data_IF_286051634718
#
_entry.id   IF_286051634718
#
_cell.length_a   1.000
_cell.length_b   1.000
_cell.length_c   1.000
_cell.angle_alpha   90.00
_cell.angle_beta   90.00
_cell.angle_gamma   90.00
#
_symmetry.space_group_name_H-M   'P 1'
#
loop_
_entity.id
_entity.type
_entity.pdbx_description
1 polymer ?
#
# COMPACT_ATOMS: atom_id res chain seq x y z
N UNK A 1 -11.52 44.54 -28.43
CA UNK A 1 -12.44 43.78 -27.59
C UNK A 1 -12.35 42.23 -28.11
N UNK A 2 -11.30 41.33 -27.45
CA UNK A 2 -11.46 39.76 -27.58
C UNK A 2 -11.02 39.30 -25.97
N UNK A 3 -11.88 39.08 -25.63
CA UNK A 3 -11.88 38.72 -23.97
C UNK A 3 -12.47 37.40 -23.78
N UNK A 4 -12.96 36.90 -24.90
CA UNK A 4 -13.35 35.09 -24.74
C UNK A 4 -12.24 34.09 -24.76
N UNK A 5 -12.03 33.83 -23.57
CA UNK A 5 -10.71 33.07 -23.13
C UNK A 5 -11.23 31.68 -23.63
N UNK A 6 -10.17 30.89 -24.11
CA UNK A 6 -10.61 29.58 -25.04
C UNK A 6 -11.30 28.48 -23.81
N UNK A 7 -12.33 27.80 -24.20
CA UNK A 7 -12.61 26.49 -23.33
C UNK A 7 -11.30 25.71 -22.87
N UNK A 8 -10.25 25.61 -23.44
CA UNK A 8 -9.07 25.41 -22.63
C UNK A 8 -8.34 26.24 -21.61
N UNK A 9 -8.30 27.33 -21.67
CA UNK A 9 -7.97 28.23 -21.09
C UNK A 9 -8.71 28.77 -19.66
N UNK A 10 -10.31 28.39 -19.55
CA UNK A 10 -10.76 28.24 -18.88
C UNK A 10 -10.95 27.25 -18.17
N UNK A 11 -10.57 25.99 -18.21
CA UNK A 11 -10.75 24.91 -17.85
C UNK A 11 -9.04 24.68 -17.13
N UNK A 12 -7.72 25.21 -18.01
CA UNK A 12 -6.67 25.12 -16.73
C UNK A 12 -6.62 26.58 -15.10
N UNK A 13 -7.26 27.73 -16.06
CA UNK A 13 -7.30 28.64 -14.63
C UNK A 13 -8.52 28.14 -13.94
N UNK A 14 -9.46 27.19 -14.06
CA UNK A 14 -10.38 26.44 -13.18
C UNK A 14 -9.28 25.27 -12.19
N UNK A 15 -8.73 24.29 -12.95
CA UNK A 15 -7.48 23.67 -12.60
C UNK A 15 -6.96 24.08 -11.61
N UNK A 16 -6.41 25.37 -11.78
CA UNK A 16 -5.47 26.09 -11.26
C UNK A 16 -5.58 26.72 -9.24
N UNK A 17 -6.87 26.84 -10.07
CA UNK A 17 -7.87 27.16 -8.87
C UNK A 17 -8.35 26.22 -8.00
N UNK A 18 -8.89 25.31 -8.40
CA UNK A 18 -9.16 23.91 -7.64
C UNK A 18 -8.10 23.28 -7.17
N UNK A 19 -7.03 23.31 -7.13
CA UNK A 19 -6.02 22.61 -7.03
C UNK A 19 -4.70 23.37 -6.23
N UNK A 20 -4.66 24.40 -5.54
CA UNK A 20 -3.61 25.06 -5.26
C UNK A 20 -2.87 24.55 -3.95
N UNK A 21 -3.56 23.22 -3.29
CA UNK A 21 -3.25 22.63 -2.02
C UNK A 21 -2.75 21.52 -2.89
N UNK A 22 -2.34 21.15 -3.96
CA UNK A 22 -1.95 19.95 -4.94
C UNK A 22 -0.15 21.02 -5.38
N UNK A 23 -0.30 22.43 -5.09
CA UNK A 23 1.00 23.28 -5.32
C UNK A 23 1.66 23.25 -3.88
N UNK A 24 1.04 23.48 -2.64
CA UNK A 24 1.50 23.71 -1.71
C UNK A 24 2.10 22.65 -0.96
N UNK A 25 1.79 21.08 -1.54
CA UNK A 25 2.32 19.97 -1.15
C UNK A 25 3.43 20.05 -1.25
N UNK A 26 4.44 20.23 -0.13
CA UNK A 26 6.16 20.45 -0.56
C UNK A 26 6.51 19.03 -1.28
N UNK A 27 7.10 19.33 -2.93
CA UNK A 27 7.50 18.44 -3.28
C UNK A 27 8.73 17.12 -2.94
N UNK A 28 8.15 15.90 -2.62
CA UNK A 28 8.94 15.21 -2.14
C UNK A 28 9.83 15.55 -2.62
N UNK A 29 11.36 15.66 -1.91
CA UNK A 29 12.42 15.87 -2.31
C UNK A 29 13.25 14.47 -2.75
N UNK A 30 14.16 14.19 -3.34
CA UNK A 30 14.57 12.94 -4.28
C UNK A 30 14.83 11.81 -3.16
N UNK A 31 15.29 12.49 -2.20
CA UNK A 31 15.87 11.87 -0.79
C UNK A 31 14.59 10.98 -0.04
N UNK A 32 13.77 11.51 -0.11
CA UNK A 32 12.21 11.39 0.80
C UNK A 32 12.15 10.23 -0.18
N UNK A 33 11.46 10.43 -1.28
CA UNK A 33 11.20 9.59 -2.29
C UNK A 33 11.76 8.32 -2.53
N UNK A 34 13.27 8.44 -2.40
CA UNK A 34 14.35 7.09 -2.60
C UNK A 34 13.44 6.08 -1.17
N UNK A 35 13.52 7.12 0.04
CA UNK A 35 13.68 6.07 1.10
C UNK A 35 11.90 5.78 1.34
N UNK A 36 11.11 6.19 0.55
CA UNK A 36 9.68 5.85 0.67
C UNK A 36 9.86 4.41 -0.53
N UNK A 37 10.75 4.80 -1.47
CA UNK A 37 10.65 3.23 -2.01
C UNK A 37 11.26 1.99 -1.23
N UNK A 38 12.02 2.33 -1.07
CA UNK A 38 13.48 1.50 0.16
C UNK A 38 12.23 0.63 1.04
N UNK A 39 11.61 1.62 1.95
CA UNK A 39 10.51 1.17 2.57
C UNK A 39 9.26 0.50 1.99
N UNK A 40 9.09 0.71 0.81
CA UNK A 40 7.61 0.13 0.32
C UNK A 40 8.49 -1.78 -0.26
N UNK A 41 9.73 -1.64 -0.90
CA UNK A 41 10.63 -2.51 -1.32
C UNK A 41 10.64 -3.75 -0.05
N UNK A 42 10.86 -2.98 1.24
CA UNK A 42 11.32 -4.03 2.15
C UNK A 42 9.67 -4.87 2.80
N UNK A 43 8.99 -3.72 2.93
CA UNK A 43 7.33 -3.91 3.24
C UNK A 43 6.94 -4.81 2.57
N UNK A 44 7.12 -4.88 0.76
CA UNK A 44 6.62 -5.76 -0.28
C UNK A 44 7.70 -7.55 -0.11
N UNK A 45 9.38 -7.48 0.89
CA UNK A 45 9.74 -8.63 0.66
C UNK A 45 9.11 -9.14 1.85
N UNK A 46 8.98 -8.63 2.84
CA UNK A 46 8.43 -9.09 4.34
C UNK A 46 6.96 -9.90 3.79
N UNK A 47 6.39 -9.39 3.21
CA UNK A 47 4.93 -10.08 2.63
C UNK A 47 5.26 -11.06 1.95
N UNK A 48 5.72 -10.72 1.16
CA UNK A 48 6.10 -11.94 0.07
C UNK A 48 6.78 -13.36 1.16
N UNK A 49 7.76 -12.86 1.80
CA UNK A 49 7.96 -14.25 2.63
C UNK A 49 7.03 -14.60 3.39
N UNK A 50 6.26 -14.26 4.16
CA UNK A 50 5.06 -14.68 4.71
C UNK A 50 4.03 -15.57 3.92
N UNK A 51 3.81 -14.69 2.84
CA UNK A 51 2.72 -15.39 1.88
C UNK A 51 3.28 -16.96 1.31
N UNK A 52 4.44 -17.14 1.32
CA UNK A 52 5.58 -18.14 1.20
C UNK A 52 5.42 -19.38 1.97
N UNK A 53 6.04 -18.70 3.16
CA UNK A 53 5.40 -19.68 4.43
C UNK A 53 4.39 -19.95 4.66
N UNK A 54 2.98 -19.30 4.16
CA UNK A 54 1.68 -19.45 4.28
C UNK A 54 1.41 -20.97 3.63
N UNK A 55 1.89 -20.56 2.61
CA UNK A 55 1.57 -21.49 1.17
C UNK A 55 1.97 -23.12 1.34
N UNK A 56 3.35 -22.56 2.16
CA UNK A 56 4.14 -24.23 2.78
C UNK A 56 3.45 -24.55 3.74
N UNK A 57 2.78 -23.97 4.23
CA UNK A 57 1.87 -24.31 5.34
C UNK A 57 0.55 -24.77 5.09
N UNK A 58 0.00 -24.86 4.15
CA UNK A 58 -1.66 -24.74 3.44
C UNK A 58 -1.27 -26.68 2.97
N UNK A 59 0.28 -26.43 2.31
CA UNK A 59 0.21 -27.33 1.51
C UNK A 59 0.97 -28.71 2.17
N UNK A 60 0.91 -28.30 3.68
CA UNK A 60 1.77 -29.19 4.40
C UNK A 60 0.45 -29.83 5.44
N UNK A 61 -0.39 -29.00 5.60
CA UNK A 61 -1.96 -28.92 6.53
C UNK A 61 -2.36 -30.45 6.26
N UNK A 62 -2.96 -31.02 4.99
CA UNK A 62 -3.37 -32.31 4.75
C UNK A 62 -2.70 -33.47 5.31
N UNK A 63 -1.34 -33.21 5.48
CA UNK A 63 -0.48 -34.50 5.79
C UNK A 63 -0.44 -34.84 7.32
N UNK A 64 -0.90 -33.62 7.72
CA UNK A 64 -0.51 -33.68 9.68
C UNK A 64 -2.20 -33.52 10.31
N UNK A 65 -3.44 -33.66 9.91
CA UNK A 65 -4.43 -33.17 10.49
C UNK A 65 -5.81 -34.34 9.64
N UNK A 66 -6.46 -34.83 10.27
CA UNK A 66 -7.45 -35.17 9.97
C UNK A 66 -8.55 -34.17 8.61
N UNK A 67 -8.85 -35.08 7.81
CA UNK A 67 -9.60 -34.28 6.95
C UNK A 67 -10.48 -33.67 7.15
N UNK A 68 -11.42 -33.92 8.53
CA UNK A 68 -12.37 -33.23 8.92
C UNK A 68 -12.03 -31.88 9.45
N UNK A 69 -11.16 -31.75 10.06
CA UNK A 69 -10.73 -30.49 10.68
C UNK A 69 -9.92 -29.91 9.89
N UNK A 70 -8.88 -30.54 8.67
CA UNK A 70 -8.02 -29.67 7.73
C UNK A 70 -8.79 -28.43 7.32
N UNK A 71 -9.80 -27.99 6.97
CA UNK A 71 -10.80 -27.02 6.39
C UNK A 71 -10.97 -25.55 7.70
N UNK A 72 -11.72 -26.23 8.81
CA UNK A 72 -11.34 -25.10 9.88
C UNK A 72 -10.10 -24.77 10.32
N UNK A 73 -8.87 -25.50 10.23
CA UNK A 73 -7.66 -25.14 10.76
C UNK A 73 -6.90 -24.26 9.16
N UNK A 74 -7.67 -24.49 8.03
CA UNK A 74 -7.21 -23.38 7.10
C UNK A 74 -7.68 -22.31 6.96
N UNK A 75 -9.07 -21.96 7.86
CA UNK A 75 -9.88 -20.77 7.63
C UNK A 75 -9.47 -19.86 8.73
N UNK A 76 -8.77 -20.79 9.49
CA UNK A 76 -8.00 -20.05 11.05
C UNK A 76 -6.56 -19.27 10.60
N UNK A 77 -6.03 -20.42 9.78
CA UNK A 77 -4.43 -19.86 9.30
C UNK A 77 -4.86 -18.84 7.99
N UNK A 78 -5.79 -18.83 7.39
CA UNK A 78 -5.49 -17.71 6.35
C UNK A 78 -6.53 -16.51 6.82
N UNK A 79 -6.65 -16.89 8.01
CA UNK A 79 -7.72 -15.52 9.33
C UNK A 79 -6.48 -14.53 9.56
N UNK A 80 -5.39 -15.63 10.18
CA UNK A 80 -4.02 -15.12 10.90
C UNK A 80 -3.51 -14.48 9.75
N UNK A 81 -3.57 -15.00 8.93
CA UNK A 81 -2.99 -14.39 7.33
C UNK A 81 -2.87 -13.15 6.69
N UNK A 82 -4.59 -12.80 6.71
CA UNK A 82 -4.70 -11.71 6.13
C UNK A 82 -4.84 -10.57 7.68
N UNK A 83 -4.62 -10.70 8.56
CA UNK A 83 -4.31 -9.88 9.82
C UNK A 83 -3.20 -9.87 9.71
N UNK A 84 -1.91 -10.44 9.79
CA UNK A 84 -0.11 -10.54 9.85
C UNK A 84 -0.49 -9.35 8.83
N UNK A 85 -1.11 -9.81 6.87
CA UNK A 85 -0.55 -8.95 5.92
C UNK A 85 -1.39 -7.19 6.32
N UNK A 86 -2.32 -7.22 7.16
CA UNK A 86 -3.45 -6.05 7.24
C UNK A 86 -2.16 -5.00 8.00
N UNK A 87 -1.40 -5.68 9.10
CA UNK A 87 -0.94 -4.98 10.28
C UNK A 87 0.88 -4.71 9.57
N UNK A 88 1.28 -5.37 8.83
CA UNK A 88 2.80 -5.14 7.93
C UNK A 88 1.89 -3.92 6.91
N UNK A 89 1.12 -4.26 6.33
CA UNK A 89 0.17 -2.73 5.35
C UNK A 89 0.16 -1.29 6.29
N UNK A 90 -0.51 -1.98 7.62
CA UNK A 90 -0.78 -0.69 8.36
C UNK A 90 0.43 -0.17 8.73
N UNK A 91 1.70 -0.64 9.10
CA UNK A 91 2.62 -0.28 9.58
C UNK A 91 3.76 0.61 8.71
N UNK A 92 3.66 -0.13 7.43
CA UNK A 92 4.19 0.14 5.98
C UNK A 92 3.51 1.86 5.85
N UNK A 93 1.94 2.23 5.83
CA UNK A 93 1.54 3.31 5.64
C UNK A 93 2.11 4.38 6.82
N UNK A 94 2.44 3.81 7.93
CA UNK A 94 2.86 4.53 8.99
C UNK A 94 4.19 4.74 8.76
N UNK A 95 5.10 4.10 8.35
CA UNK A 95 6.36 4.87 8.22
C UNK A 95 6.66 5.29 6.87
N UNK A 96 5.59 5.28 5.72
CA UNK A 96 5.75 6.22 4.44
C UNK A 96 5.11 7.80 5.25
N UNK A 97 4.04 7.86 6.06
CA UNK A 97 3.68 8.45 6.43
C UNK A 97 4.59 9.50 7.35
N UNK A 98 5.51 8.79 7.97
CA UNK A 98 6.42 9.61 8.95
C UNK A 98 7.89 10.22 7.86
N UNK A 99 7.96 9.83 6.59
CA UNK A 99 9.18 9.50 5.70
C UNK A 99 9.25 11.02 4.84
N UNK A 100 7.26 11.35 5.11
CA UNK A 100 6.59 12.61 4.35
C UNK A 100 6.67 13.48 5.49
N UNK A 101 6.31 13.45 6.36
CA UNK A 101 6.61 14.91 7.41
C UNK A 101 7.71 15.30 7.74
N UNK A 102 9.12 14.23 7.89
CA UNK A 102 10.16 15.10 8.07
C UNK A 102 11.19 15.54 6.95
#
# INVERSE_FOLDING_TARGET
MSGLKSALELSLERSDKLAPELKSQKKLTKKQKQEIAEIRNEYAAKIADRDVMFQEKMRKLPEQIPPDEVEAVKAELEKQFRADKKALEDEMEKEVARSRKN
#
